data_IF_331356067564
#
_entry.id   IF_331356067564
#
_cell.length_a   1.000
_cell.length_b   1.000
_cell.length_c   1.000
_cell.angle_alpha   90.00
_cell.angle_beta   90.00
_cell.angle_gamma   90.00
#
_symmetry.space_group_name_H-M   'P 1'
#
loop_
_entity.id
_entity.type
_entity.pdbx_description
1 polymer ?
#
# COMPACT_ATOMS: atom_id res chain seq x y z
N UNK A 1 22.09 1.33 17.11
CA UNK A 1 21.53 2.95 17.06
C UNK A 1 22.18 3.05 16.14
N UNK A 2 23.39 3.34 15.28
CA UNK A 2 23.53 4.10 13.86
C UNK A 2 22.22 3.42 12.36
N UNK A 3 21.98 1.82 12.40
CA UNK A 3 21.30 1.46 11.53
C UNK A 3 19.67 1.51 11.87
N UNK A 4 19.54 2.47 13.08
CA UNK A 4 17.88 2.62 13.47
C UNK A 4 17.94 3.74 12.93
N UNK A 5 18.67 4.86 13.40
CA UNK A 5 19.18 6.37 12.89
C UNK A 5 18.84 6.33 11.39
N UNK A 6 19.52 5.69 10.58
CA UNK A 6 19.71 5.89 8.97
C UNK A 6 18.69 4.92 8.33
N UNK A 7 17.68 4.25 8.69
CA UNK A 7 16.06 4.03 8.61
C UNK A 7 15.25 5.00 8.97
N UNK A 8 15.63 5.42 10.00
CA UNK A 8 14.35 6.68 10.29
C UNK A 8 14.76 7.92 9.47
N UNK A 9 15.94 8.47 8.99
CA UNK A 9 16.18 9.19 8.21
C UNK A 9 15.65 9.20 6.60
N UNK A 10 15.98 8.03 6.24
CA UNK A 10 15.43 7.05 4.80
C UNK A 10 13.87 7.73 4.68
N UNK A 11 13.24 6.93 6.11
CA UNK A 11 11.69 6.90 5.51
C UNK A 11 11.18 8.73 5.90
N UNK A 12 11.70 9.18 6.79
CA UNK A 12 11.21 10.81 7.11
C UNK A 12 11.75 11.90 5.29
N UNK A 13 12.29 11.40 4.78
CA UNK A 13 13.01 11.65 3.55
C UNK A 13 11.76 11.08 2.33
N UNK A 14 12.06 9.69 2.61
CA UNK A 14 10.34 9.35 1.76
C UNK A 14 9.40 10.19 2.14
N UNK A 15 9.03 10.61 2.95
CA UNK A 15 7.29 10.93 3.45
C UNK A 15 7.51 12.55 3.34
N UNK A 16 8.85 12.94 2.92
CA UNK A 16 8.40 14.77 2.75
C UNK A 16 8.51 14.92 0.86
N UNK A 17 9.13 13.71 0.59
CA UNK A 17 8.80 13.54 -1.18
C UNK A 17 7.85 13.46 -1.14
N UNK A 18 6.95 12.11 -0.70
CA UNK A 18 5.53 11.68 -0.95
C UNK A 18 4.10 13.29 -0.82
N UNK A 19 4.76 14.04 0.00
CA UNK A 19 3.87 15.12 0.88
C UNK A 19 3.98 16.15 -0.56
N UNK A 20 5.41 16.42 -0.86
CA UNK A 20 6.01 17.61 -1.69
C UNK A 20 5.44 17.52 -3.27
N UNK A 21 5.64 15.97 -3.54
CA UNK A 21 5.33 15.51 -5.04
C UNK A 21 3.79 14.80 -5.12
N UNK A 22 2.97 14.84 -3.97
CA UNK A 22 1.15 14.27 -4.37
C UNK A 22 0.46 15.12 -5.13
N UNK A 23 -0.51 14.50 -6.29
CA UNK A 23 -0.44 15.29 -7.25
C UNK A 23 -2.24 15.37 -7.20
N UNK A 24 -2.97 14.88 -6.43
CA UNK A 24 -3.55 15.30 -5.73
C UNK A 24 -4.16 16.42 -4.26
N UNK A 25 -3.12 16.25 -3.22
CA UNK A 25 -3.57 17.27 -2.88
C UNK A 25 -2.37 18.34 -2.42
N UNK A 26 -2.70 19.46 -2.44
CA UNK A 26 -1.74 20.34 -3.27
C UNK A 26 -2.04 21.65 -2.25
N UNK A 27 -0.66 22.30 -2.29
CA UNK A 27 -0.27 23.64 -1.49
C UNK A 27 -0.58 23.52 0.03
N UNK A 28 -1.53 24.56 0.54
CA UNK A 28 -0.96 24.14 1.82
C UNK A 28 -2.24 22.82 2.78
N UNK A 29 -3.10 22.75 1.75
CA UNK A 29 -3.47 21.60 2.23
C UNK A 29 -3.06 19.90 2.26
N UNK A 30 -1.66 20.23 1.68
CA UNK A 30 -0.28 19.02 2.10
C UNK A 30 0.08 19.43 3.64
N UNK A 31 -0.49 20.07 4.65
CA UNK A 31 -0.41 19.69 5.69
C UNK A 31 -1.49 18.88 6.69
N UNK A 32 -2.50 18.81 6.57
CA UNK A 32 -3.57 17.72 6.34
C UNK A 32 -3.31 16.50 6.48
N UNK A 33 -2.18 15.93 5.40
CA UNK A 33 -1.73 15.00 5.52
C UNK A 33 -1.42 14.01 6.97
N UNK A 34 -1.51 12.99 7.48
CA UNK A 34 -0.90 12.77 8.98
C UNK A 34 -0.69 11.23 8.58
N UNK A 35 0.79 10.59 9.39
CA UNK A 35 1.28 9.61 9.59
C UNK A 35 1.06 9.16 11.01
N UNK A 36 1.33 7.84 11.04
CA UNK A 36 1.57 7.54 12.04
C UNK A 36 3.74 7.56 12.76
N UNK A 37 3.75 7.58 13.99
CA UNK A 37 5.02 7.60 14.32
C UNK A 37 5.59 6.33 13.47
N UNK A 38 7.56 6.52 12.61
CA UNK A 38 7.90 5.41 12.22
C UNK A 38 7.83 4.42 13.36
N UNK A 39 7.86 3.10 12.17
CA UNK A 39 7.93 2.09 13.76
C UNK A 39 8.30 0.80 13.30
N UNK A 40 9.43 0.33 13.37
CA UNK A 40 10.66 -0.60 12.54
C UNK A 40 10.11 -1.84 12.82
N UNK A 41 8.81 -1.89 13.78
CA UNK A 41 8.29 -3.34 13.81
C UNK A 41 7.66 -3.83 12.63
N UNK A 42 6.70 -2.63 12.25
CA UNK A 42 6.15 -2.70 10.95
C UNK A 42 6.76 -2.80 9.67
N UNK A 43 8.20 -2.85 9.52
CA UNK A 43 9.10 -3.60 8.82
C UNK A 43 9.67 -4.93 8.57
N UNK A 44 9.11 -5.34 8.03
CA UNK A 44 9.18 -7.24 8.31
C UNK A 44 9.85 -7.79 7.18
N UNK A 45 10.28 -9.10 7.16
CA UNK A 45 10.91 -9.94 5.80
C UNK A 45 9.50 -10.77 5.41
N UNK A 46 8.99 -11.03 4.33
CA UNK A 46 8.01 -11.74 3.66
C UNK A 46 8.87 -13.19 3.39
N UNK A 47 8.58 -14.27 2.89
CA UNK A 47 8.48 -14.74 2.44
C UNK A 47 7.64 -14.98 1.14
N UNK A 48 8.02 -14.99 -0.30
CA UNK A 48 7.38 -14.73 -1.55
C UNK A 48 7.27 -15.97 -2.32
N UNK A 49 5.98 -16.55 -2.08
CA UNK A 49 5.55 -17.50 -3.23
C UNK A 49 4.97 -17.60 -4.75
N UNK A 50 5.71 -17.62 -5.37
CA UNK A 50 5.01 -17.18 -7.14
C UNK A 50 3.49 -17.69 -7.50
N UNK A 51 2.55 -17.33 -8.03
CA UNK A 51 1.84 -17.78 -8.11
C UNK A 51 1.90 -18.35 -9.29
N UNK A 52 0.94 -19.27 -9.61
CA UNK A 52 0.75 -20.83 -10.98
C UNK A 52 -0.47 -20.70 -11.62
N UNK A 53 -0.34 -20.30 -12.74
CA UNK A 53 -2.11 -20.49 -13.51
C UNK A 53 -3.26 -19.42 -12.99
N UNK A 54 -2.40 -18.31 -12.94
CA UNK A 54 -3.00 -17.06 -12.44
C UNK A 54 -3.82 -16.46 -13.21
N UNK A 55 -5.49 -16.19 -13.29
CA UNK A 55 -5.88 -15.67 -13.99
C UNK A 55 -6.23 -13.94 -13.72
N UNK A 56 -6.27 -13.15 -14.95
CA UNK A 56 -6.66 -11.92 -14.86
C UNK A 56 -8.33 -11.28 -14.03
N UNK A 57 -8.14 -10.62 -13.19
CA UNK A 57 -9.58 -10.95 -12.57
C UNK A 57 -10.04 -9.47 -12.55
N UNK A 58 -11.41 -9.31 -12.91
CA UNK A 58 -11.98 -7.71 -12.81
C UNK A 58 -11.84 -7.38 -10.90
N UNK A 59 -11.40 -6.19 -10.91
CA UNK A 59 -11.25 -5.71 -9.49
C UNK A 59 -12.68 -4.50 -9.68
N UNK A 60 -13.10 -4.02 -8.39
CA UNK A 60 -13.92 -3.77 -8.70
C UNK A 60 -13.38 -2.18 -7.94
N UNK A 61 -13.90 -0.64 -8.34
CA UNK A 61 -12.96 0.10 -7.66
C UNK A 61 -14.54 1.16 -7.03
N UNK A 62 -14.17 2.15 -6.63
CA UNK A 62 -14.45 3.55 -6.16
C UNK A 62 -15.44 4.01 -7.27
N UNK A 63 -14.81 3.85 -8.61
CA UNK A 63 -15.46 4.69 -9.37
C UNK A 63 -16.25 3.81 -10.88
N UNK A 64 -16.57 4.08 -11.93
CA UNK A 64 -17.36 3.55 -12.53
C UNK A 64 -16.39 2.19 -13.50
N UNK A 65 -15.21 2.55 -13.60
CA UNK A 65 -14.40 1.76 -14.59
C UNK A 65 -13.33 0.89 -13.66
N UNK A 66 -13.66 -0.79 -13.52
CA UNK A 66 -12.83 -1.54 -13.26
C UNK A 66 -11.77 -1.99 -13.86
N UNK A 67 -10.90 -2.16 -12.94
CA UNK A 67 -9.52 -2.44 -13.03
C UNK A 67 -8.95 -4.16 -13.44
N UNK A 68 -8.07 -4.38 -14.38
CA UNK A 68 -8.05 -5.70 -14.42
C UNK A 68 -6.66 -5.97 -13.69
N UNK A 69 -6.46 -7.30 -12.89
CA UNK A 69 -5.43 -7.48 -12.09
C UNK A 69 -5.45 -9.27 -12.04
N UNK A 70 -4.17 -9.54 -11.83
CA UNK A 70 -4.14 -11.05 -11.63
C UNK A 70 -3.39 -11.16 -10.13
N UNK A 71 -3.06 -12.05 -9.68
CA UNK A 71 -2.08 -12.80 -8.46
C UNK A 71 -0.89 -13.16 -9.19
N UNK A 72 0.56 -12.04 -8.43
CA UNK A 72 1.41 -12.44 -9.13
C UNK A 72 2.13 -13.36 -8.24
N UNK A 73 1.43 -13.49 -6.58
CA UNK A 73 2.30 -14.07 -5.74
C UNK A 73 1.82 -14.12 -4.26
N UNK A 74 2.49 -14.48 -3.77
CA UNK A 74 1.73 -14.47 -2.07
C UNK A 74 2.68 -14.44 -1.31
N UNK A 75 2.71 -13.08 -0.46
CA UNK A 75 3.40 -12.63 0.85
C UNK A 75 3.05 -13.82 2.41
N UNK A 76 3.95 -14.19 2.62
CA UNK A 76 3.83 -14.96 3.84
C UNK A 76 4.76 -14.16 5.62
N UNK A 77 4.36 -13.32 6.18
CA UNK A 77 5.37 -12.90 7.06
C UNK A 77 4.94 -13.25 8.75
N UNK A 78 5.47 -12.61 9.26
CA UNK A 78 5.05 -12.86 10.87
C UNK A 78 4.98 -11.05 11.06
N UNK A 79 4.24 -10.49 11.83
CA UNK A 79 3.58 -9.42 12.03
C UNK A 79 3.09 -9.04 13.84
N UNK A 80 3.82 -8.44 14.77
CA UNK A 80 3.81 -8.72 16.49
C UNK A 80 3.36 -10.06 16.87
N UNK A 81 4.32 -11.39 16.41
CA UNK A 81 3.43 -12.76 16.67
C UNK A 81 2.86 -13.36 15.96
N UNK A 82 2.17 -12.92 14.98
CA UNK A 82 0.86 -13.12 14.17
C UNK A 82 1.34 -13.26 12.60
N UNK A 83 1.26 -14.98 12.39
CA UNK A 83 1.79 -15.47 10.70
C UNK A 83 0.26 -14.41 10.16
N UNK A 84 0.37 -13.70 9.23
CA UNK A 84 -0.54 -13.39 7.91
C UNK A 84 -0.21 -13.10 6.48
N UNK A 85 -0.95 -13.58 5.58
CA UNK A 85 -0.54 -13.15 4.32
C UNK A 85 -1.33 -12.42 3.41
N UNK A 86 -1.23 -11.56 1.97
CA UNK A 86 -1.03 -11.19 1.26
C UNK A 86 -0.67 -11.24 0.05
N UNK A 87 -1.88 -11.53 -0.70
CA UNK A 87 -1.47 -11.43 -2.36
C UNK A 87 -0.99 -9.96 -3.27
N UNK A 88 0.17 -10.42 -3.58
CA UNK A 88 1.03 -9.72 -4.23
C UNK A 88 0.56 -9.43 -5.74
N UNK A 89 -0.06 -8.36 -6.68
CA UNK A 89 -0.76 -8.00 -7.77
C UNK A 89 -0.06 -7.61 -8.78
N UNK A 90 -0.58 -8.06 -10.19
CA UNK A 90 0.43 -7.43 -11.14
C UNK A 90 -1.38 -6.51 -11.96
N UNK A 91 -0.81 -5.88 -12.35
CA UNK A 91 -1.56 -4.21 -13.28
C UNK A 91 -2.02 -5.44 -15.01
N UNK A 92 -3.11 -5.45 -15.20
CA UNK A 92 -2.73 -6.01 -16.64
C UNK A 92 -2.17 -4.28 -17.42
N UNK A 93 -3.01 -3.45 -17.21
CA UNK A 93 -2.79 -1.96 -18.21
C UNK A 93 -1.37 -1.65 -18.33
N UNK A 94 -0.75 -1.64 -16.47
CA UNK A 94 0.74 -1.10 -16.73
C UNK A 94 1.36 -1.83 -17.06
N UNK A 95 1.36 -3.67 -16.67
CA UNK A 95 2.26 -4.36 -17.20
C UNK A 95 2.64 -3.97 -18.58
N UNK A 96 1.77 -3.41 -19.92
CA UNK A 96 2.30 -2.96 -21.08
C UNK A 96 2.83 -2.28 -21.16
N UNK A 97 3.27 -1.19 -20.32
CA UNK A 97 4.23 -0.18 -20.61
C UNK A 97 5.63 -0.18 -19.50
N UNK A 98 6.11 -0.64 -20.87
CA UNK A 98 7.72 -0.20 -20.34
C UNK A 98 8.33 -0.22 -18.64
N UNK A 99 7.93 1.44 -18.12
CA UNK A 99 8.37 1.84 -17.03
C UNK A 99 7.64 1.17 -16.06
N UNK A 100 6.34 0.39 -16.45
CA UNK A 100 5.46 0.24 -14.92
C UNK A 100 5.87 -1.53 -15.37
N UNK A 101 6.69 -2.16 -15.51
CA UNK A 101 6.26 -3.54 -16.30
C UNK A 101 6.68 -4.20 -15.31
N UNK A 102 7.54 -3.68 -14.20
CA UNK A 102 7.98 -4.31 -12.89
C UNK A 102 6.87 -4.01 -11.62
N UNK A 103 6.19 -3.30 -12.18
CA UNK A 103 5.11 -2.76 -10.87
C UNK A 103 4.39 -3.87 -10.35
N UNK A 104 4.34 -3.65 -9.34
CA UNK A 104 3.50 -4.98 -8.23
C UNK A 104 2.50 -3.86 -7.59
N UNK A 105 1.39 -4.23 -6.94
CA UNK A 105 0.57 -3.69 -6.39
C UNK A 105 0.09 -4.59 -4.87
N UNK A 106 0.28 -3.72 -3.92
CA UNK A 106 -0.29 -4.75 -2.48
C UNK A 106 -1.38 -3.61 -2.13
N UNK A 107 -2.70 -3.76 -2.15
CA UNK A 107 -3.96 -3.06 -1.83
C UNK A 107 -4.00 -4.16 -0.47
N UNK A 108 -4.42 -3.76 0.62
CA UNK A 108 -4.74 -4.06 1.72
C UNK A 108 -5.91 -3.17 2.60
N UNK A 109 -6.66 -4.03 3.14
CA UNK A 109 -7.53 -3.24 4.26
C UNK A 109 -6.94 -3.95 6.27
N UNK A 110 -7.72 -3.10 6.99
CA UNK A 110 -6.95 -3.93 8.52
C UNK A 110 -7.74 -3.10 9.51
N UNK A 111 -7.78 -3.31 10.79
CA UNK A 111 -8.54 -3.27 11.85
C UNK A 111 -8.77 -1.71 12.01
N UNK A 112 -7.51 -0.84 11.33
CA UNK A 112 -7.38 0.38 11.68
C UNK A 112 -8.48 1.39 10.80
N UNK A 113 -9.54 0.76 9.37
CA UNK A 113 -9.93 1.44 8.84
C UNK A 113 -10.92 1.86 9.27
N UNK A 114 -11.56 2.96 8.51
CA UNK A 114 -13.15 3.87 8.87
C UNK A 114 -12.62 4.13 10.41
N UNK A 115 -11.35 4.04 11.02
CA UNK A 115 -11.41 4.80 12.29
C UNK A 115 -9.84 5.76 12.54
N UNK A 116 -9.14 4.91 12.35
CA UNK A 116 -7.95 5.89 12.11
C UNK A 116 -7.43 6.13 11.19
N UNK A 117 -7.66 5.32 10.07
CA UNK A 117 -7.24 5.16 8.80
C UNK A 117 -8.64 5.14 7.54
N UNK A 118 -8.14 5.38 6.47
CA UNK A 118 -9.25 5.76 5.20
C UNK A 118 -9.80 4.29 5.35
N UNK A 119 -11.59 4.37 5.37
CA UNK A 119 -12.04 3.07 4.98
C UNK A 119 -12.11 2.15 3.72
N UNK A 120 -11.48 2.52 2.77
CA UNK A 120 -11.44 2.04 1.80
C UNK A 120 -9.98 1.51 1.64
N UNK A 121 -9.25 1.14 2.48
CA UNK A 121 -8.10 0.64 2.94
C UNK A 121 -7.04 1.51 2.09
N UNK A 122 -5.56 0.68 2.28
CA UNK A 122 -4.37 1.32 1.51
C UNK A 122 -3.85 0.56 0.80
N UNK A 123 -2.37 1.11 0.16
CA UNK A 123 -1.83 0.19 -0.83
C UNK A 123 -0.56 0.42 -0.68
N UNK A 124 0.54 -0.36 -1.30
CA UNK A 124 1.86 -0.56 -1.09
C UNK A 124 2.41 -0.57 -2.46
N UNK A 125 3.30 0.20 -2.80
CA UNK A 125 3.75 0.15 -4.46
C UNK A 125 5.26 -1.08 -3.84
N UNK A 126 5.66 -2.09 -4.71
CA UNK A 126 6.31 -2.84 -4.88
C UNK A 126 7.03 -2.89 -6.58
N UNK A 127 8.54 -3.93 -6.41
CA UNK A 127 8.44 -4.00 -8.08
C UNK A 127 9.17 -5.54 -7.90
N UNK A 128 8.52 -6.07 -9.20
CA UNK A 128 9.65 -7.36 -9.47
C UNK A 128 11.10 -7.25 -8.74
N UNK A 129 11.71 -6.56 -8.43
CA UNK A 129 13.41 -5.58 -8.59
C UNK A 129 13.12 -6.13 -6.86
N UNK A 130 12.51 -6.27 -5.97
CA UNK A 130 12.28 -6.02 -4.58
C UNK A 130 12.33 -7.69 -4.01
N UNK A 131 12.46 -8.60 -4.93
CA UNK A 131 12.00 -9.86 -4.18
C UNK A 131 13.63 -10.50 -4.93
N UNK A 132 14.43 -11.10 -3.79
CA UNK A 132 15.14 -11.77 -3.86
C UNK A 132 15.29 -12.94 -2.87
N UNK A 133 15.65 -13.99 -3.66
CA UNK A 133 15.86 -15.53 -2.94
C UNK A 133 14.35 -16.10 -2.38
N UNK A 134 13.20 -15.58 -3.48
CA UNK A 134 11.78 -15.94 -2.68
C UNK A 134 11.58 -15.37 -1.07
N UNK A 135 12.33 -13.85 -0.93
CA UNK A 135 11.77 -13.01 0.14
C UNK A 135 11.58 -11.64 -0.40
N UNK A 136 11.13 -10.83 0.67
CA UNK A 136 10.80 -9.44 0.20
C UNK A 136 10.48 -8.87 1.34
N UNK A 137 11.05 -7.31 1.52
CA UNK A 137 11.09 -6.51 2.58
C UNK A 137 9.80 -5.60 2.53
N UNK A 138 8.97 -5.90 3.43
CA UNK A 138 7.56 -5.13 3.73
C UNK A 138 7.55 -4.31 4.53
N UNK A 139 7.32 -3.17 3.98
CA UNK A 139 7.37 -1.88 4.69
C UNK A 139 6.19 -1.42 5.06
N UNK A 140 5.47 -1.47 6.10
CA UNK A 140 4.49 -0.72 6.15
C UNK A 140 4.43 0.81 6.37
N UNK A 141 5.07 1.30 7.06
CA UNK A 141 5.44 2.66 6.93
C UNK A 141 5.41 3.49 5.72
N UNK A 142 5.19 2.70 4.68
CA UNK A 142 5.02 3.35 3.55
C UNK A 142 3.48 3.78 2.70
N UNK A 143 3.05 2.71 3.68
CA UNK A 143 1.31 2.13 2.96
C UNK A 143 0.85 4.16 3.20
N UNK A 144 0.24 4.12 1.94
CA UNK A 144 -0.11 5.25 2.00
C UNK A 144 -1.89 4.92 1.44
N UNK A 145 -2.97 6.34 1.25
CA UNK A 145 -4.00 6.27 0.56
C UNK A 145 -4.38 6.29 -0.59
N UNK A 146 -5.31 5.98 -1.04
CA UNK A 146 -6.00 5.90 -2.61
C UNK A 146 -6.00 7.38 -2.59
N UNK A 147 -6.60 7.88 -3.77
CA UNK A 147 -6.79 9.29 -4.22
C UNK A 147 -8.36 9.19 -3.83
N UNK A 148 -8.99 8.27 -3.39
CA UNK A 148 -9.94 8.74 -3.38
C UNK A 148 -10.49 8.99 -1.75
N UNK A 149 -9.07 8.65 -1.28
CA UNK A 149 -9.43 8.84 0.41
C UNK A 149 -9.40 10.66 0.09
N UNK A 150 -8.89 11.34 -1.21
CA UNK A 150 -9.01 13.10 -0.47
C UNK A 150 -10.05 13.38 -1.53
N UNK A 151 -10.59 13.33 -2.51
CA UNK A 151 -11.47 13.58 -3.68
C UNK A 151 -12.26 12.42 -4.06
N UNK A 152 -13.60 12.42 -3.17
CA UNK A 152 -14.81 11.77 -3.55
C UNK A 152 -15.19 11.57 -5.22
N UNK A 153 -15.71 10.25 -6.11
CA UNK A 153 -15.94 10.76 -7.28
C UNK A 153 -15.56 10.93 -8.87
N UNK A 154 -14.01 10.97 -8.54
CA UNK A 154 -13.31 11.59 -9.66
C UNK A 154 -12.40 10.31 -10.23
N UNK A 155 -12.06 9.43 -9.06
CA UNK A 155 -10.96 8.33 -9.61
C UNK A 155 -11.58 7.21 -9.27
N UNK A 156 -11.10 5.92 -10.17
CA UNK A 156 -11.63 4.81 -10.17
C UNK A 156 -10.43 3.83 -9.20
N UNK A 157 -10.55 4.19 -7.86
CA UNK A 157 -9.17 3.18 -6.96
C UNK A 157 -9.63 1.79 -6.54
N UNK A 158 -9.05 0.80 -6.76
CA UNK A 158 -9.06 -0.26 -6.84
C UNK A 158 -9.50 -0.60 -5.36
N UNK A 159 -10.55 -1.60 -4.91
CA UNK A 159 -11.27 -1.87 -3.92
C UNK A 159 -10.16 -3.47 -3.23
N UNK A 160 -9.28 -2.90 -2.11
CA UNK A 160 -8.82 -4.27 -1.67
C UNK A 160 -9.36 -5.53 -1.73
N UNK A 161 -9.38 -7.00 -2.09
CA UNK A 161 -10.18 -7.56 -2.37
C UNK A 161 -10.38 -8.64 -0.56
N UNK A 162 -11.30 -9.57 -0.46
CA UNK A 162 -11.20 -10.02 1.20
C UNK A 162 -9.63 -10.58 1.28
N UNK A 163 -9.53 -11.07 -0.10
CA UNK A 163 -7.75 -12.14 0.47
C UNK A 163 -7.03 -11.11 1.18
N UNK A 164 -6.95 -9.86 1.15
CA UNK A 164 -6.07 -8.84 1.43
C UNK A 164 -6.42 -8.41 2.57
N UNK A 165 -7.58 -9.29 3.37
CA UNK A 165 -7.90 -7.99 4.59
C UNK A 165 -7.25 -9.17 5.95
N UNK A 166 -6.38 -7.96 6.58
CA UNK A 166 -5.75 -8.40 7.68
C UNK A 166 -6.13 -8.02 9.15
N UNK A 167 -6.30 -9.22 9.83
CA UNK A 167 -7.09 -9.25 11.62
C UNK A 167 -6.51 -8.49 12.27
N UNK A 168 -5.97 -6.86 11.93
CA UNK A 168 -4.89 -6.74 13.31
C UNK A 168 -4.72 -5.37 12.62
N UNK A 169 -4.53 -4.65 13.47
CA UNK A 169 -4.11 -3.21 13.20
C UNK A 169 -2.46 -2.86 12.89
N UNK A 170 -3.05 -2.17 11.49
CA UNK A 170 -1.78 -1.57 11.02
C UNK A 170 -1.36 -0.15 11.40
N UNK A 171 -0.59 0.14 12.72
CA UNK A 171 -0.41 1.06 12.70
C UNK A 171 0.90 1.86 12.64
N UNK A 172 0.83 1.72 10.98
CA UNK A 172 2.31 2.56 10.20
C UNK A 172 1.50 3.09 8.92
N UNK A 173 2.15 4.32 8.29
CA UNK A 173 1.88 4.73 7.13
C UNK A 173 1.10 5.92 7.50
N UNK A 174 0.53 6.11 6.66
CA UNK A 174 -0.76 7.33 6.29
C UNK A 174 -2.02 6.80 7.01
N UNK A 175 -2.32 8.00 7.78
CA UNK A 175 -3.26 7.56 8.54
C UNK A 175 -4.76 8.56 7.80
N UNK A 176 -5.96 8.60 8.30
CA UNK A 176 -6.78 8.93 7.40
C UNK A 176 -6.73 10.44 7.25
N UNK A 177 -6.85 11.11 5.71
CA UNK A 177 -6.92 12.50 5.48
C UNK A 177 -7.94 12.94 6.25
N UNK A 178 -7.51 14.21 6.82
CA UNK A 178 -8.59 15.13 8.08
C UNK A 178 -9.27 15.80 6.71
N UNK A 179 -9.96 15.88 5.89
CA UNK A 179 -11.01 16.47 4.98
C UNK A 179 -11.93 16.99 5.70
N UNK A 180 -11.90 18.28 5.08
CA UNK A 180 -12.56 19.47 5.91
C UNK A 180 -14.28 18.40 6.10
N UNK A 181 -14.15 18.72 7.39
CA UNK A 181 -16.02 18.06 7.47
C UNK A 181 -16.74 19.41 6.58
N UNK A 182 -17.46 18.81 5.57
CA UNK A 182 -18.82 19.51 4.92
C UNK A 182 -19.76 18.90 5.58
#
# INVERSE_FOLDING_TARGET
VFAQDSYTDSLQTFRKEYIQTHEVVLGKDRSKMAFYPIAGNYRVVASFTKATNSQWLSFPTSGKINKVYKVYGTLSFVLNGQPLQLNLYQSQDLAQREEYRNYLFLPFTDSTNADETYEGGRYLDLTTKDIHNNTLLLDFNKAYNPYCAYVSGKYNCPIPPKENALPVAIKAGEKAYAASSH
#
